data_IF_735046841631
#
_entry.id   IF_735046841631
#
_cell.length_a   1.000
_cell.length_b   1.000
_cell.length_c   1.000
_cell.angle_alpha   90.00
_cell.angle_beta   90.00
_cell.angle_gamma   90.00
#
_symmetry.space_group_name_H-M   'P 1'
#
loop_
_entity.id
_entity.type
_entity.pdbx_description
1 polymer ?
#
# COMPACT_ATOMS: atom_id res chain seq x y z
N UNK A 1 0.01 6.46 8.93
CA UNK A 1 -0.81 5.07 8.31
C UNK A 1 -1.26 4.03 9.55
N UNK A 2 -0.73 3.83 10.54
CA UNK A 2 -0.98 2.51 11.27
C UNK A 2 -2.23 2.52 12.12
N UNK A 3 -2.63 3.53 12.33
CA UNK A 3 -3.94 3.39 13.13
C UNK A 3 -5.64 2.90 11.99
N UNK A 4 -4.61 3.54 11.27
CA UNK A 4 -5.99 3.36 9.89
C UNK A 4 -5.74 1.55 9.44
N UNK A 5 -4.69 1.31 9.34
CA UNK A 5 -4.46 -0.09 9.22
C UNK A 5 -4.95 -1.22 10.03
N UNK A 6 -4.54 -0.93 11.37
CA UNK A 6 -5.08 -1.31 12.74
C UNK A 6 -6.48 -1.39 12.42
N UNK A 7 -7.46 -0.59 12.37
CA UNK A 7 -8.83 -0.25 12.18
C UNK A 7 -9.25 -1.51 11.41
N UNK A 8 -8.87 -1.28 9.81
CA UNK A 8 -8.88 -2.01 8.85
C UNK A 8 -9.12 -3.50 9.11
N UNK A 9 -7.73 -3.94 9.57
CA UNK A 9 -7.69 -5.38 10.08
C UNK A 9 -8.30 -5.69 11.68
N UNK A 10 -8.85 -4.69 12.31
CA UNK A 10 -9.47 -5.18 13.24
C UNK A 10 -9.04 -5.39 14.27
N UNK A 11 -7.58 -5.14 13.90
CA UNK A 11 -6.61 -5.29 15.21
C UNK A 11 -6.90 -3.57 16.18
N UNK A 12 -7.08 -4.29 17.84
CA UNK A 12 -7.07 -3.06 18.77
C UNK A 12 -6.01 -3.49 19.48
N UNK A 13 -4.96 -4.02 19.51
CA UNK A 13 -3.77 -4.42 20.59
C UNK A 13 -1.97 -3.88 19.79
N UNK A 14 -1.46 -3.58 20.63
CA UNK A 14 -0.22 -2.84 20.07
C UNK A 14 0.84 -3.78 19.89
N UNK A 15 0.57 -4.80 19.90
CA UNK A 15 1.43 -6.43 20.24
C UNK A 15 1.92 -6.18 18.72
N UNK A 16 1.46 -5.99 17.31
CA UNK A 16 1.76 -6.22 16.35
C UNK A 16 2.16 -5.07 15.45
N UNK A 17 2.43 -3.83 16.50
CA UNK A 17 2.57 -2.58 15.28
C UNK A 17 3.45 -2.68 14.86
N UNK A 18 4.87 -2.86 15.80
CA UNK A 18 6.46 -3.21 14.64
C UNK A 18 6.12 -4.16 13.61
N UNK A 19 5.23 -5.33 13.74
CA UNK A 19 5.27 -6.26 11.89
C UNK A 19 4.39 -5.36 10.99
N UNK A 20 3.61 -4.23 11.96
CA UNK A 20 2.75 -3.85 10.67
C UNK A 20 3.19 -2.56 10.26
N UNK A 21 4.20 -1.79 11.21
CA UNK A 21 4.57 -0.60 10.84
C UNK A 21 5.61 -1.48 9.22
N UNK A 22 6.75 -2.30 9.39
CA UNK A 22 7.20 -3.14 8.57
C UNK A 22 7.07 -2.99 7.47
N UNK A 23 5.22 -4.33 7.49
CA UNK A 23 4.63 -4.15 6.04
C UNK A 23 4.18 -2.95 5.61
N UNK A 24 3.61 -2.07 6.20
CA UNK A 24 3.47 -0.71 5.65
C UNK A 24 4.87 0.06 4.86
N UNK A 25 5.98 0.29 5.14
CA UNK A 25 6.81 0.54 4.85
C UNK A 25 7.51 -0.50 3.48
N UNK A 26 7.10 -1.95 3.81
CA UNK A 26 7.39 -2.99 2.04
C UNK A 26 6.29 -2.22 1.70
N UNK A 27 4.94 -2.13 1.45
CA UNK A 27 4.02 -1.81 0.61
C UNK A 27 4.26 -0.53 0.25
N UNK A 28 4.97 0.34 1.15
CA UNK A 28 5.26 1.92 0.14
C UNK A 28 6.53 1.94 -0.81
N UNK A 29 7.45 0.74 -0.65
CA UNK A 29 8.93 0.33 -0.94
C UNK A 29 8.54 -0.23 -2.27
N UNK A 30 7.39 -1.31 -2.15
CA UNK A 30 7.10 -1.71 -3.62
C UNK A 30 6.17 -0.74 -4.38
N UNK A 31 5.82 -0.17 -3.80
CA UNK A 31 5.16 0.96 -4.59
C UNK A 31 5.84 1.94 -5.42
N UNK A 32 6.81 2.42 -4.63
CA UNK A 32 7.91 3.14 -4.94
C UNK A 32 9.05 2.25 -6.40
N UNK A 33 9.34 0.96 -6.59
CA UNK A 33 9.42 -0.04 -7.38
C UNK A 33 8.79 0.43 -8.77
N UNK A 34 7.59 -0.18 -8.45
CA UNK A 34 6.59 0.25 -9.25
C UNK A 34 6.67 1.36 -10.34
N UNK A 35 6.99 2.45 -9.54
CA UNK A 35 7.08 3.90 -10.71
C UNK A 35 5.96 4.95 -9.75
N UNK A 36 5.70 4.72 -8.79
CA UNK A 36 5.09 5.67 -7.68
C UNK A 36 5.70 6.95 -7.19
N UNK A 37 5.51 7.77 -7.47
CA UNK A 37 5.99 8.60 -7.30
C UNK A 37 5.62 9.21 -6.10
N UNK A 38 4.12 9.60 -6.10
CA UNK A 38 3.09 10.39 -5.03
C UNK A 38 3.15 9.30 -3.82
N UNK A 39 3.55 9.20 -2.59
CA UNK A 39 3.72 8.32 -1.70
C UNK A 39 2.82 9.05 -0.39
N UNK A 40 2.58 9.99 -0.43
CA UNK A 40 1.44 10.25 0.72
C UNK A 40 0.51 9.72 1.77
N UNK A 41 1.02 9.58 2.80
CA UNK A 41 0.53 8.48 3.70
C UNK A 41 -1.02 9.11 3.83
N UNK A 42 -1.28 10.27 3.65
CA UNK A 42 -2.46 11.05 3.83
C UNK A 42 -3.87 10.66 2.55
N UNK A 43 -3.24 10.12 1.45
CA UNK A 43 -3.77 10.26 0.32
C UNK A 43 -4.51 9.54 0.28
N UNK A 44 -5.76 9.16 0.01
CA UNK A 44 -7.07 8.18 -0.03
C UNK A 44 -6.56 6.42 -0.66
N UNK A 45 -5.75 6.91 -2.14
CA UNK A 45 -5.55 5.56 -2.96
C UNK A 45 -4.21 4.91 -2.74
N UNK A 46 -3.18 5.40 -1.84
CA UNK A 46 -2.35 5.22 -0.99
C UNK A 46 -2.57 4.19 0.46
N UNK A 47 -3.40 5.33 1.11
CA UNK A 47 -3.67 4.17 2.26
C UNK A 47 -4.37 2.97 1.74
N UNK A 48 -5.65 3.00 0.73
CA UNK A 48 -6.04 1.76 0.57
C UNK A 48 -4.69 0.74 -0.13
N UNK A 49 -4.35 0.74 -1.30
CA UNK A 49 -3.08 0.30 -1.25
C UNK A 49 -2.23 -0.71 -0.58
N UNK A 50 -1.79 0.64 0.29
CA UNK A 50 -0.91 -0.05 1.97
C UNK A 50 -1.67 -1.10 2.48
N UNK A 51 -3.22 -0.84 2.93
CA UNK A 51 -3.94 -1.46 3.35
C UNK A 51 -4.32 -2.80 3.35
N UNK A 52 -4.59 -2.25 1.67
CA UNK A 52 -5.01 -4.11 0.76
C UNK A 52 -3.57 -5.38 1.12
N UNK A 53 -1.96 -4.49 0.79
CA UNK A 53 -0.91 -5.45 1.17
C UNK A 53 -1.11 -6.13 2.65
N UNK A 54 -0.79 -5.34 3.73
CA UNK A 54 -0.97 -5.56 4.91
C UNK A 54 -2.24 -6.99 5.18
N UNK A 55 -3.47 -6.28 4.45
CA UNK A 55 -3.91 -7.47 4.82
C UNK A 55 -3.79 -8.77 3.90
N UNK A 56 -3.50 -8.92 3.10
CA UNK A 56 -2.60 -9.65 1.72
C UNK A 56 -1.52 -10.50 2.79
N UNK A 57 -0.98 -9.71 3.60
CA UNK A 57 0.69 -10.33 4.41
C UNK A 57 0.76 -10.29 6.22
N UNK A 58 -0.23 -9.83 6.39
CA UNK A 58 -0.07 -9.87 7.82
C UNK A 58 -0.92 -11.64 7.83
N UNK A 59 -0.19 -11.84 8.97
CA UNK A 59 -1.01 -13.69 9.32
C UNK A 59 -1.21 -14.31 7.91
N UNK A 60 -2.27 -15.13 8.01
CA UNK A 60 -2.32 -16.04 7.16
C UNK A 60 -3.75 -16.14 6.85
N UNK A 61 -4.10 -15.18 5.36
CA UNK A 61 -5.58 -14.44 4.55
C UNK A 61 -6.25 -15.24 4.26
N UNK A 62 -7.42 -16.08 4.72
CA UNK A 62 -8.25 -17.00 3.38
C UNK A 62 -8.35 -16.76 1.81
N UNK A 63 -8.17 -15.41 1.86
CA UNK A 63 -8.58 -14.92 0.33
C UNK A 63 -7.45 -14.41 0.18
N UNK A 64 -6.38 -14.46 0.21
CA UNK A 64 -4.72 -14.53 -0.02
C UNK A 64 -4.37 -14.02 -1.76
N UNK A 65 -4.71 -14.84 -2.97
CA UNK A 65 -4.91 -14.81 -3.92
C UNK A 65 -5.93 -13.56 -4.21
N UNK A 66 -7.19 -13.52 -3.83
CA UNK A 66 -7.70 -12.32 -4.38
C UNK A 66 -7.74 -10.62 -3.62
N UNK A 67 -6.98 -10.59 -2.91
CA UNK A 67 -6.02 -9.78 -1.88
C UNK A 67 -5.26 -9.63 -2.77
N UNK A 68 -4.18 -10.36 -2.96
CA UNK A 68 -3.17 -9.94 -4.19
C UNK A 68 -3.03 -9.70 -5.40
N UNK A 69 -3.99 -9.81 -5.93
CA UNK A 69 -5.04 -9.73 -7.27
C UNK A 69 -5.72 -7.87 -7.12
N UNK A 70 -6.25 -7.91 -6.25
CA UNK A 70 -6.36 -6.36 -5.56
C UNK A 70 -5.57 -5.43 -5.64
N UNK A 71 -4.43 -5.72 -4.58
CA UNK A 71 -3.54 -5.26 -4.54
C UNK A 71 -2.67 -4.67 -5.72
N UNK A 72 -2.06 -5.83 -6.71
CA UNK A 72 -1.61 -5.71 -8.03
C UNK A 72 -1.85 -4.42 -8.85
N UNK A 73 -3.74 -4.76 -8.95
CA UNK A 73 -4.68 -3.99 -9.75
C UNK A 73 -4.37 -2.58 -9.48
N UNK A 74 -4.69 -2.13 -8.37
CA UNK A 74 -3.69 -0.79 -7.46
C UNK A 74 -2.64 -0.47 -7.90
N UNK A 75 -1.86 -1.25 -7.58
CA UNK A 75 -0.88 -1.03 -8.19
C UNK A 75 -0.03 -0.58 -9.26
N UNK A 76 -0.54 -1.53 -10.17
CA UNK A 76 -0.38 -0.76 -11.43
C UNK A 76 -1.47 0.28 -12.02
N UNK A 77 -2.49 0.55 -11.41
CA UNK A 77 -3.50 2.36 -11.56
C UNK A 77 -2.64 3.15 -11.30
N UNK A 78 -1.73 3.17 -9.71
CA UNK A 78 -1.13 4.22 -9.52
C UNK A 78 0.46 4.80 -10.22
N UNK A 79 0.75 3.13 -10.74
CA UNK A 79 1.74 3.49 -11.79
C UNK A 79 1.67 4.03 -12.52
N UNK A 80 0.00 3.94 -13.45
CA UNK A 80 -0.12 4.89 -14.85
C UNK A 80 -0.54 5.77 -14.67
N UNK A 81 -1.42 6.30 -13.66
CA UNK A 81 -1.82 7.37 -13.19
C UNK A 81 -1.58 8.51 -13.35
N UNK A 82 -1.62 9.70 -14.26
CA UNK A 82 -0.83 11.33 -13.52
C UNK A 82 -1.45 11.70 -12.08
N UNK A 83 0.03 12.26 -11.38
CA UNK A 83 -0.40 12.51 -10.64
C UNK A 83 0.33 11.72 -9.31
N UNK A 84 0.47 10.69 -9.74
CA UNK A 84 1.03 9.15 -9.30
C UNK A 84 2.15 8.83 -9.53
N UNK A 85 2.59 9.18 -10.73
CA UNK A 85 3.85 9.33 -11.37
C UNK A 85 4.23 10.63 -11.83
N UNK A 86 5.85 10.83 -12.19
CA UNK A 86 6.52 11.75 -12.17
C UNK A 86 7.20 11.28 -14.15
N UNK A 87 6.36 11.76 -15.23
CA UNK A 87 6.50 11.07 -16.45
C UNK A 87 8.05 11.42 -17.18
N UNK A 88 8.84 12.30 -16.23
CA UNK A 88 9.47 13.10 -16.25
C UNK A 88 8.85 14.34 -17.78
N UNK A 89 8.89 15.48 -17.29
CA UNK A 89 8.94 16.32 -18.18
C UNK A 89 10.15 16.76 -18.83
N UNK A 90 10.28 16.06 -20.05
CA UNK A 90 11.83 15.97 -20.84
C UNK A 90 11.47 17.58 -21.24
N UNK A 91 12.20 18.55 -20.30
CA UNK A 91 12.10 20.20 -20.89
C UNK A 91 13.20 19.80 -21.97
N UNK A 92 12.50 20.90 -22.82
CA UNK A 92 13.10 21.32 -24.67
C UNK A 92 14.04 21.38 -24.76
#
# INVERSE_FOLDING_TARGET
MLEKVKLSLRIVTEAFDEELLDLIQAALSDLGIAGVSNLDETDALIIRAVTTYCKCHFGEPEDYERLKQSYDEQKAQLASATGYTDWGNSIE
#
